data_IF_027657960311
#
_entry.id   IF_027657960311
#
_cell.length_a   1.000
_cell.length_b   1.000
_cell.length_c   1.000
_cell.angle_alpha   90.00
_cell.angle_beta   90.00
_cell.angle_gamma   90.00
#
_symmetry.space_group_name_H-M   'P 1'
#
loop_
_entity.id
_entity.type
_entity.pdbx_description
1 polymer ?
#
# COMPACT_ATOMS: atom_id res chain seq x y z
N UNK A 1 -12.64 -53.76 -10.44
CA UNK A 1 -13.00 -52.62 -9.50
C UNK A 1 -11.96 -51.44 -8.67
N UNK A 2 -10.65 -51.63 -9.16
CA UNK A 2 -9.63 -50.82 -9.21
C UNK A 2 -9.23 -49.34 -9.49
N UNK A 3 -10.05 -49.09 -11.06
CA UNK A 3 -9.82 -47.95 -11.21
C UNK A 3 -10.36 -46.74 -11.04
N UNK A 4 -11.72 -47.29 -10.69
CA UNK A 4 -12.60 -45.84 -10.25
C UNK A 4 -12.39 -45.27 -9.33
N UNK A 5 -11.80 -45.89 -7.90
CA UNK A 5 -11.75 -45.61 -6.74
C UNK A 5 -10.64 -44.31 -6.63
N UNK A 6 -9.53 -44.68 -7.89
CA UNK A 6 -8.60 -43.85 -7.99
C UNK A 6 -8.81 -42.27 -8.60
N UNK A 7 -9.89 -42.19 -9.36
CA UNK A 7 -10.51 -41.03 -9.97
C UNK A 7 -11.51 -40.35 -9.09
N UNK A 8 -11.46 -40.54 -8.17
CA UNK A 8 -12.21 -40.15 -7.31
C UNK A 8 -11.68 -39.42 -6.48
N UNK A 9 -10.59 -40.26 -6.13
CA UNK A 9 -9.43 -39.58 -5.08
C UNK A 9 -8.83 -38.15 -5.58
N UNK A 10 -8.44 -38.11 -6.88
CA UNK A 10 -7.87 -37.34 -7.44
C UNK A 10 -8.56 -36.22 -7.82
N UNK A 11 -10.02 -36.70 -8.25
CA UNK A 11 -10.99 -35.50 -7.91
C UNK A 11 -10.91 -34.63 -6.74
N UNK A 12 -11.55 -35.33 -6.11
CA UNK A 12 -11.29 -35.04 -4.33
C UNK A 12 -10.43 -33.57 -3.95
N UNK A 13 -8.85 -34.63 -4.09
CA UNK A 13 -7.62 -33.66 -4.04
C UNK A 13 -7.96 -32.04 -4.74
N UNK A 14 -8.15 -31.90 -5.86
CA UNK A 14 -8.47 -31.27 -7.33
C UNK A 14 -9.35 -30.11 -6.14
N UNK A 15 -10.08 -30.69 -5.86
CA UNK A 15 -11.34 -29.81 -4.99
C UNK A 15 -10.67 -28.89 -4.30
N UNK A 16 -9.78 -29.93 -2.69
CA UNK A 16 -9.19 -29.31 -1.76
C UNK A 16 -8.25 -28.36 -2.15
N UNK A 17 -6.96 -28.70 -3.01
CA UNK A 17 -6.51 -27.85 -3.60
C UNK A 17 -6.81 -26.40 -4.56
N UNK A 18 -8.26 -26.66 -5.03
CA UNK A 18 -8.57 -25.92 -5.88
C UNK A 18 -9.19 -24.17 -4.76
N UNK A 19 -9.59 -24.46 -3.84
CA UNK A 19 -10.34 -24.19 -2.79
C UNK A 19 -9.57 -22.63 -2.19
N UNK A 20 -8.36 -22.44 -2.28
CA UNK A 20 -7.56 -21.42 -1.54
C UNK A 20 -7.07 -20.30 -2.42
N UNK A 21 -8.11 -20.10 -3.74
CA UNK A 21 -8.30 -18.94 -4.42
C UNK A 21 -9.66 -18.25 -4.94
N UNK A 22 -10.08 -17.81 -3.38
CA UNK A 22 -11.30 -17.21 -3.53
C UNK A 22 -11.77 -16.71 -2.45
N UNK A 23 -11.12 -15.74 -1.25
CA UNK A 23 -11.51 -15.19 -0.73
C UNK A 23 -11.63 -13.74 -1.29
N UNK A 24 -12.83 -13.67 -1.91
CA UNK A 24 -14.00 -12.85 -2.68
C UNK A 24 -14.58 -11.94 -1.61
N UNK A 25 -13.35 -10.63 -1.21
CA UNK A 25 -13.36 -9.42 -0.61
C UNK A 25 -14.68 -8.90 -0.95
N UNK A 26 -16.16 -9.26 -0.44
CA UNK A 26 -17.10 -8.76 -0.69
C UNK A 26 -17.36 -7.35 -0.93
N UNK A 27 -17.34 -6.55 -1.66
CA UNK A 27 -17.68 -5.03 -2.00
C UNK A 27 -18.00 -4.13 -1.19
N UNK A 28 -17.88 -3.76 -0.18
CA UNK A 28 -18.60 -2.42 0.24
C UNK A 28 -17.99 -1.04 -0.13
N UNK A 29 -18.64 -0.39 -0.93
CA UNK A 29 -18.51 1.00 -1.47
C UNK A 29 -17.50 1.42 -0.96
N UNK A 30 -16.70 1.43 0.07
CA UNK A 30 -15.72 2.07 0.99
C UNK A 30 -14.87 1.07 2.04
N UNK A 31 -13.83 0.48 1.30
CA UNK A 31 -13.16 -0.17 2.00
C UNK A 31 -11.51 -0.58 1.21
N UNK A 32 -11.24 -0.11 0.26
CA UNK A 32 -9.51 0.31 0.21
C UNK A 32 -9.10 0.17 1.56
N UNK A 33 -8.32 -1.00 1.78
CA UNK A 33 -6.93 -0.60 2.83
C UNK A 33 -6.14 0.58 2.69
N UNK A 34 -5.55 0.79 3.39
CA UNK A 34 -4.49 2.08 3.70
C UNK A 34 -2.81 1.03 2.48
N UNK A 35 -3.12 0.15 2.45
CA UNK A 35 -2.02 -0.30 1.78
C UNK A 35 -2.45 -0.50 0.21
N UNK A 36 -3.64 -0.52 0.09
CA UNK A 36 -4.22 -0.85 -1.61
C UNK A 36 -4.29 1.19 -2.07
N UNK A 37 -4.86 1.87 -1.27
CA UNK A 37 -4.78 3.19 -1.41
C UNK A 37 -3.35 3.44 -1.77
N UNK A 38 -2.41 3.39 -1.13
CA UNK A 38 -0.87 4.22 -1.24
C UNK A 38 -0.40 3.33 -2.98
N UNK A 39 -0.66 2.30 -3.17
CA UNK A 39 -0.38 0.83 -4.27
C UNK A 39 -1.09 1.90 -5.72
N UNK A 40 -2.87 1.91 -5.41
CA UNK A 40 -3.46 2.07 -6.48
C UNK A 40 -3.38 3.60 -6.87
N UNK A 41 -3.04 4.74 -6.08
CA UNK A 41 -2.85 5.83 -6.54
C UNK A 41 -1.35 6.19 -6.84
N UNK A 42 -1.26 7.32 -7.80
CA UNK A 42 -0.28 8.35 -8.37
C UNK A 42 0.06 9.11 -6.77
N UNK A 43 1.18 9.29 -5.91
CA UNK A 43 1.44 10.18 -4.89
C UNK A 43 2.39 11.67 -5.40
N UNK A 44 2.13 12.57 -4.89
CA UNK A 44 2.90 13.83 -5.24
C UNK A 44 3.42 14.16 -4.21
N UNK A 45 4.64 14.44 -3.94
CA UNK A 45 5.73 14.89 -3.09
C UNK A 45 5.68 16.10 -2.70
N UNK A 46 5.37 17.15 -1.77
CA UNK A 46 4.95 18.10 -1.17
C UNK A 46 5.86 18.55 -0.20
N UNK A 47 6.64 19.54 -0.07
CA UNK A 47 7.00 20.80 0.70
C UNK A 47 6.00 21.15 1.57
N UNK A 48 6.06 20.91 2.99
CA UNK A 48 4.50 21.28 3.71
C UNK A 48 4.81 22.53 3.87
N UNK A 49 5.99 23.26 4.10
CA UNK A 49 6.45 24.74 4.10
C UNK A 49 6.04 25.47 2.98
N UNK A 50 6.19 25.18 1.76
CA UNK A 50 6.15 25.88 0.96
C UNK A 50 5.07 25.36 -0.27
N UNK A 51 4.34 24.54 0.55
CA UNK A 51 3.39 23.89 -0.53
C UNK A 51 3.95 23.42 -1.86
N UNK A 52 5.34 23.57 -2.31
CA UNK A 52 5.62 22.96 -4.12
C UNK A 52 6.32 21.42 -4.02
N UNK A 53 5.76 21.09 -4.95
CA UNK A 53 5.94 19.52 -5.71
C UNK A 53 7.58 19.78 -5.46
N UNK A 54 8.33 18.34 -4.91
CA UNK A 54 8.95 17.87 -4.84
C UNK A 54 9.73 17.23 -5.58
N UNK A 55 8.65 15.97 -6.03
CA UNK A 55 8.11 15.01 -6.76
C UNK A 55 7.27 14.08 -7.05
N UNK A 56 7.48 13.11 -7.69
CA UNK A 56 6.52 11.70 -7.44
C UNK A 56 7.00 10.68 -6.43
N UNK A 57 5.96 9.73 -6.04
CA UNK A 57 5.89 8.98 -5.37
C UNK A 57 4.95 8.01 -5.41
N UNK A 58 5.58 6.42 -5.93
CA UNK A 58 4.86 5.20 -6.16
C UNK A 58 5.18 4.33 -5.28
N UNK A 59 4.31 3.51 -4.45
CA UNK A 59 4.33 2.19 -3.47
C UNK A 59 3.80 1.56 -4.46
N UNK A 60 4.69 0.43 -3.90
CA UNK A 60 4.84 -1.47 -4.43
C UNK A 60 4.53 -2.03 -3.59
N UNK A 61 4.48 -3.45 -3.28
CA UNK A 61 4.06 -4.07 -2.11
C UNK A 61 5.14 -3.89 -1.23
N UNK A 62 6.72 -3.49 -1.09
CA UNK A 62 7.45 -3.13 0.15
C UNK A 62 7.75 -2.31 0.01
N UNK A 63 8.23 -1.66 -1.22
CA UNK A 63 9.28 0.05 -1.27
C UNK A 63 8.21 1.12 -1.42
N UNK A 64 8.38 2.03 -1.05
CA UNK A 64 8.18 3.51 -1.90
C UNK A 64 9.29 3.89 -2.64
N UNK A 65 8.57 4.33 -3.44
CA UNK A 65 9.58 5.04 -5.02
C UNK A 65 9.64 6.45 -5.03
N UNK A 66 10.54 7.14 -4.56
CA UNK A 66 10.28 8.71 -4.76
C UNK A 66 11.33 8.76 -6.04
N UNK A 67 10.34 9.54 -7.16
CA UNK A 67 10.89 10.36 -8.42
C UNK A 67 11.55 11.70 -8.04
N UNK A 68 12.50 12.23 -8.26
CA UNK A 68 12.71 13.76 -8.01
C UNK A 68 14.42 14.18 -8.83
N UNK A 69 14.44 14.80 -9.39
CA UNK A 69 15.20 15.49 -10.39
C UNK A 69 16.37 14.58 -11.03
N UNK A 70 15.33 13.63 -11.57
CA UNK A 70 15.95 12.86 -12.32
C UNK A 70 16.63 11.30 -11.88
N UNK A 71 16.40 11.43 -10.37
CA UNK A 71 16.94 10.93 -9.40
C UNK A 71 15.48 9.71 -9.13
N UNK A 72 15.83 8.02 -8.51
CA UNK A 72 14.85 7.28 -8.07
C UNK A 72 15.63 6.94 -6.69
N UNK A 73 14.62 7.47 -5.72
CA UNK A 73 14.91 6.55 -4.29
C UNK A 73 14.04 6.05 -3.97
N UNK A 74 14.59 4.32 -3.22
CA UNK A 74 13.51 3.42 -2.92
C UNK A 74 14.00 3.41 -1.16
N UNK A 75 12.56 3.10 -0.11
CA UNK A 75 12.46 3.23 1.07
C UNK A 75 12.03 1.76 1.09
N UNK A 76 12.26 1.53 2.38
CA UNK A 76 11.37 0.53 2.93
C UNK A 76 10.16 0.62 3.06
N UNK A 77 8.74 0.31 3.36
CA UNK A 77 7.63 0.87 4.24
C UNK A 77 6.67 -0.40 4.61
N UNK A 78 6.33 -0.32 5.81
CA UNK A 78 5.03 -0.69 6.36
C UNK A 78 3.59 -0.07 6.40
N UNK A 79 2.89 -0.58 6.53
CA UNK A 79 1.57 0.32 7.17
C UNK A 79 0.97 -0.87 8.42
N UNK A 80 1.08 0.28 9.86
CA UNK A 80 0.57 -0.58 10.63
C UNK A 80 -0.80 -1.36 11.07
N UNK A 81 -1.61 -1.26 12.24
CA UNK A 81 -2.81 -1.34 12.50
C UNK A 81 -3.69 -0.75 12.38
N UNK A 82 -3.26 0.72 12.55
CA UNK A 82 -3.88 2.18 12.61
C UNK A 82 -4.11 2.97 11.56
N UNK A 83 -3.66 2.17 10.35
CA UNK A 83 -3.22 2.65 8.85
C UNK A 83 -2.63 4.07 9.03
N UNK A 84 -1.41 3.53 9.78
CA UNK A 84 -0.20 4.31 9.64
C UNK A 84 0.90 3.91 8.80
N UNK A 85 1.80 4.94 7.62
CA UNK A 85 2.82 4.29 6.65
C UNK A 85 3.83 4.36 7.62
N UNK A 86 4.51 3.69 7.63
CA UNK A 86 5.86 3.89 8.43
C UNK A 86 6.95 3.20 7.61
N UNK A 87 7.93 4.33 7.43
CA UNK A 87 9.17 4.40 6.67
C UNK A 87 10.52 4.21 7.41
N UNK A 88 10.99 3.08 6.63
CA UNK A 88 11.63 2.85 8.34
C UNK A 88 13.45 3.31 8.01
N UNK A 89 13.51 3.83 6.75
CA UNK A 89 14.93 4.63 6.77
C UNK A 89 15.26 5.84 5.40
N UNK A 90 15.94 6.38 5.23
CA UNK A 90 16.79 7.29 4.36
C UNK A 90 15.62 9.01 4.76
N UNK A 91 15.87 9.78 3.76
CA UNK A 91 15.31 11.29 4.06
C UNK A 91 13.75 11.42 4.64
N UNK A 92 13.10 10.51 4.39
CA UNK A 92 11.65 10.08 4.23
C UNK A 92 11.38 9.68 5.54
N UNK A 93 12.30 9.05 6.41
CA UNK A 93 11.81 8.06 7.96
C UNK A 93 10.84 8.61 8.64
N UNK A 94 10.11 7.85 9.36
CA UNK A 94 8.83 8.78 9.79
C UNK A 94 7.96 7.76 10.28
N UNK A 95 6.21 8.33 10.97
CA UNK A 95 5.31 7.74 10.42
C UNK A 95 4.47 8.63 10.49
N UNK A 96 3.30 8.41 9.06
CA UNK A 96 2.42 9.33 8.56
C UNK A 96 1.27 8.75 8.34
N UNK A 97 0.28 9.33 8.96
CA UNK A 97 -1.35 9.01 9.40
C UNK A 97 -2.03 9.21 7.70
N UNK A 98 -2.80 8.55 7.83
CA UNK A 98 -3.81 8.49 6.26
C UNK A 98 -5.01 8.64 7.14
N UNK A 99 -5.34 10.15 6.58
CA UNK A 99 -6.68 10.36 6.48
C UNK A 99 -7.48 9.04 5.44
N UNK A 100 -8.49 8.20 6.50
CA UNK A 100 -9.11 6.89 5.24
C UNK A 100 -10.74 7.50 5.14
N UNK A 101 -10.75 8.79 5.69
CA UNK A 101 -12.39 8.53 5.86
C UNK A 101 -12.67 9.68 4.86
N UNK A 102 -12.01 10.70 4.11
CA UNK A 102 -11.70 11.31 3.08
C UNK A 102 -11.55 10.38 1.72
N UNK A 103 -11.74 10.65 0.47
CA UNK A 103 -11.48 10.59 -1.42
C UNK A 103 -10.63 11.40 -1.37
N UNK A 104 -10.34 12.45 -0.70
CA UNK A 104 -8.69 13.23 -1.15
C UNK A 104 -7.58 12.59 -0.10
N UNK A 105 -6.89 11.66 -0.42
CA UNK A 105 -5.99 10.98 1.15
C UNK A 105 -4.82 11.57 0.85
N UNK A 106 -4.44 11.81 1.84
CA UNK A 106 -2.96 12.49 2.13
C UNK A 106 -2.33 11.63 3.05
N UNK A 107 -1.06 11.85 3.13
CA UNK A 107 0.05 11.30 4.44
C UNK A 107 0.53 12.48 5.00
N UNK A 108 0.23 12.81 6.26
CA UNK A 108 0.92 13.91 7.05
C UNK A 108 1.57 13.16 8.68
N UNK A 109 2.83 13.44 8.62
CA UNK A 109 3.83 12.99 9.19
C UNK A 109 2.95 13.14 10.66
N UNK A 110 3.24 12.05 11.40
CA UNK A 110 2.53 12.07 13.25
C UNK A 110 2.95 12.93 13.90
N UNK A 111 4.49 13.31 13.91
CA UNK A 111 5.60 13.79 14.90
C UNK A 111 5.68 14.95 14.26
N UNK A 112 5.61 16.32 14.67
CA UNK A 112 6.16 17.47 14.24
C UNK A 112 7.20 17.86 13.96
N UNK A 113 8.57 17.05 14.42
CA UNK A 113 10.24 16.66 14.21
C UNK A 113 10.45 16.69 12.78
N UNK A 114 9.17 16.02 12.20
CA UNK A 114 9.65 15.46 10.76
C UNK A 114 9.39 16.42 10.11
N UNK A 115 9.53 17.56 9.62
CA UNK A 115 8.88 19.26 9.21
C UNK A 115 9.13 19.05 7.56
N UNK A 116 9.13 18.14 6.71
CA UNK A 116 9.31 18.32 5.64
C UNK A 116 8.17 18.52 4.56
N UNK A 117 7.10 17.10 4.56
CA UNK A 117 6.84 16.24 3.43
C UNK A 117 5.45 15.77 4.34
N UNK A 118 4.35 16.33 2.81
CA UNK A 118 3.15 16.00 2.58
C UNK A 118 3.01 14.73 1.75
N UNK A 119 2.02 13.87 1.19
CA UNK A 119 2.14 13.09 0.16
C UNK A 119 0.46 13.59 -0.43
N UNK A 120 0.07 13.84 -1.37
CA UNK A 120 -0.92 14.55 -1.80
C UNK A 120 -1.27 13.48 -2.65
N UNK A 121 -2.37 12.98 -2.80
CA UNK A 121 -2.71 12.18 -4.03
C UNK A 121 -2.67 12.70 -5.51
N UNK A 122 -2.17 12.61 -6.32
CA UNK A 122 -2.88 13.62 -7.68
C UNK A 122 -4.23 12.63 -8.36
#
# INVERSE_FOLDING_TARGET
>A
MKKIISVIVVIAIIIMLGIHIGNKIISSPHSLTTQEVLQKFNWTLKSKTSNSTLGSVTFTKDKMIVKKNNRSLKNNYSVDSNDNLKIESGPYIGTYSMDMDSTDYSLSPKVKNNTGLKLIRN
#
